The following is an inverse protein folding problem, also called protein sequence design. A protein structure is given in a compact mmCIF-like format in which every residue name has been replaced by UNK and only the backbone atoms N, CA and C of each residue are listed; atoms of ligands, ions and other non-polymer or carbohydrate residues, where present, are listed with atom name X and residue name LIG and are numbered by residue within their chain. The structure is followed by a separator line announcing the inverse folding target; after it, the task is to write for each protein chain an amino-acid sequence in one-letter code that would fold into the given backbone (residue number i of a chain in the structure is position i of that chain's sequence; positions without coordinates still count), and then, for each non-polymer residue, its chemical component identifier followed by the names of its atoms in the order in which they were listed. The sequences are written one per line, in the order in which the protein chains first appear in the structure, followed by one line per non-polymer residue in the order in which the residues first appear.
data_IF_181553660064
#
_entry.id   IF_181553660064
#
_cell.length_a   1.000
_cell.length_b   1.000
_cell.length_c   1.000
_cell.angle_alpha   90.00
_cell.angle_beta   90.00
_cell.angle_gamma   90.00
#
_symmetry.space_group_name_H-M   'P 1'
#
loop_
_entity.id
_entity.type
_entity.pdbx_description
1 polymer ?
#
# COMPACT_ATOMS: atom_id res chain seq x y z
N UNK A 1 32.37 -23.80 43.10
CA UNK A 1 30.97 -23.90 42.59
C UNK A 1 30.44 -22.58 42.23
N UNK A 2 30.76 -22.37 40.48
CA UNK A 2 30.03 -21.48 39.76
C UNK A 2 29.21 -21.27 39.09
N UNK A 3 27.88 -19.86 39.94
CA UNK A 3 26.73 -20.36 39.35
C UNK A 3 26.84 -19.37 38.31
N UNK A 4 26.30 -20.17 37.05
CA UNK A 4 26.37 -19.94 35.55
C UNK A 4 24.51 -19.56 35.39
N UNK A 5 24.90 -17.83 35.53
CA UNK A 5 23.78 -16.48 35.37
C UNK A 5 23.53 -16.86 33.98
N UNK A 6 22.42 -17.93 33.79
CA UNK A 6 21.44 -17.88 32.93
C UNK A 6 21.07 -16.78 32.45
N UNK A 7 21.60 -15.56 31.27
CA UNK A 7 21.25 -14.51 30.92
C UNK A 7 19.87 -14.81 30.02
N UNK A 8 18.88 -14.40 30.52
CA UNK A 8 17.60 -14.96 29.62
C UNK A 8 17.40 -13.12 28.74
N UNK A 9 18.00 -13.00 27.66
CA UNK A 9 17.78 -12.33 26.64
C UNK A 9 16.36 -12.14 26.27
N UNK A 10 15.75 -11.14 27.29
CA UNK A 10 14.41 -10.65 26.78
C UNK A 10 14.49 -10.09 25.22
N UNK A 11 14.27 -11.16 24.52
CA UNK A 11 13.65 -10.91 22.77
C UNK A 11 12.84 -9.68 22.80
N UNK A 12 13.31 -9.03 22.42
CA UNK A 12 12.42 -7.33 22.82
C UNK A 12 11.43 -8.39 21.46
N UNK A 13 10.23 -7.91 21.62
CA UNK A 13 9.15 -8.69 20.86
C UNK A 13 9.00 -7.37 19.56
N UNK A 14 9.04 -8.67 18.70
CA UNK A 14 9.82 -8.15 17.41
C UNK A 14 8.65 -7.45 16.61
N UNK A 15 8.17 -5.71 16.80
CA UNK A 15 7.55 -5.16 15.90
C UNK A 15 6.89 -5.14 14.79
N UNK A 16 5.50 -6.11 14.43
CA UNK A 16 5.15 -5.84 12.74
C UNK A 16 4.39 -4.93 12.27
N UNK A 17 4.85 -4.10 11.71
CA UNK A 17 3.79 -2.52 11.38
C UNK A 17 2.59 -3.46 10.17
N UNK A 18 1.68 -2.59 10.51
CA UNK A 18 0.21 -2.98 9.73
C UNK A 18 -0.04 -2.18 8.76
N UNK A 19 -0.27 -2.68 7.77
CA UNK A 19 -0.45 -1.31 6.33
C UNK A 19 -1.49 -2.26 5.94
N UNK A 20 -2.52 -0.73 6.12
CA UNK A 20 -4.00 -1.22 5.49
C UNK A 20 -4.35 -0.80 4.02
N UNK A 21 -4.17 -2.48 3.50
CA UNK A 21 -4.21 -2.58 1.88
C UNK A 21 -5.40 -1.40 1.36
N UNK A 22 -5.08 -0.63 0.22
CA UNK A 22 -6.00 0.59 0.02
C UNK A 22 -7.14 1.10 0.99
N UNK A 23 -6.49 1.07 2.27
CA UNK A 23 -6.82 1.93 2.71
C UNK A 23 -7.55 0.55 4.13
N UNK A 24 -9.00 -0.16 4.31
CA UNK A 24 -9.50 -0.73 4.91
C UNK A 24 -10.77 -1.44 4.03
N UNK A 25 -10.21 -2.23 2.88
CA UNK A 25 -11.06 -3.05 1.81
C UNK A 25 -11.53 -3.57 2.10
N UNK A 26 -10.95 -4.69 3.38
CA UNK A 26 -12.14 -5.63 3.75
C UNK A 26 -13.85 -5.15 4.13
N UNK A 27 -13.59 -3.65 4.44
CA UNK A 27 -14.64 -2.96 5.56
C UNK A 27 -15.16 -1.53 4.67
N UNK A 28 -14.26 -1.42 3.52
CA UNK A 28 -14.91 0.16 2.89
C UNK A 28 -14.67 0.22 1.37
N UNK A 29 -15.43 0.39 0.45
CA UNK A 29 -14.89 0.18 -1.08
C UNK A 29 -13.46 0.93 -0.75
N UNK A 30 -12.44 -0.10 -1.88
CA UNK A 30 -10.84 0.41 -1.75
C UNK A 30 -10.73 1.77 -2.44
N UNK A 31 -9.11 2.37 -1.77
CA UNK A 31 -8.61 3.47 -2.51
C UNK A 31 -9.68 4.48 -2.27
N UNK A 32 -10.24 4.50 -1.79
CA UNK A 32 -11.19 6.02 -0.87
C UNK A 32 -11.06 6.49 -0.01
N UNK A 33 -11.42 8.06 0.02
CA UNK A 33 -11.04 9.18 1.69
C UNK A 33 -11.56 7.84 2.65
N UNK A 34 -12.76 7.75 2.35
CA UNK A 34 -13.27 6.58 3.76
C UNK A 34 -12.46 5.51 4.32
N UNK A 35 -12.18 4.93 3.18
CA UNK A 35 -11.51 3.63 3.09
C UNK A 35 -9.88 4.47 4.12
N UNK A 36 -9.67 4.94 3.58
CA UNK A 36 -7.97 5.32 4.35
C UNK A 36 -8.31 5.89 5.86
N UNK A 37 -9.93 6.66 6.06
CA UNK A 37 -9.80 7.15 7.58
C UNK A 37 -10.43 6.20 8.59
N UNK A 38 -10.96 4.70 7.90
CA UNK A 38 -11.38 3.54 8.42
C UNK A 38 -10.25 2.82 8.73
N UNK A 39 -8.92 3.18 7.96
CA UNK A 39 -7.26 1.92 8.65
C UNK A 39 -6.84 3.25 9.39
N UNK A 40 -6.94 4.69 9.51
CA UNK A 40 -6.75 5.84 10.48
C UNK A 40 -7.08 5.48 11.63
N UNK A 41 -8.65 5.23 11.71
CA UNK A 41 -8.97 4.48 12.73
C UNK A 41 -8.59 3.39 14.01
N UNK A 42 -8.16 2.65 12.32
CA UNK A 42 -8.15 1.62 13.11
C UNK A 42 -6.53 1.44 13.58
N UNK A 43 -5.86 2.45 13.45
CA UNK A 43 -4.27 2.89 14.20
C UNK A 43 -3.83 1.90 13.78
N UNK A 44 -3.63 1.59 11.76
CA UNK A 44 -2.54 1.25 11.27
C UNK A 44 -1.60 1.92 11.38
N UNK A 45 -0.48 1.21 10.80
CA UNK A 45 1.03 2.26 11.15
C UNK A 45 1.34 3.06 9.58
N UNK A 46 0.68 2.02 8.37
CA UNK A 46 0.57 2.62 6.85
C UNK A 46 -0.43 2.94 6.14
N UNK A 47 -0.43 3.71 5.26
CA UNK A 47 -2.13 3.68 4.33
C UNK A 47 -1.18 3.11 2.99
N UNK A 48 -1.49 2.02 2.56
CA UNK A 48 -1.15 1.42 1.56
C UNK A 48 -2.20 1.80 0.26
N UNK A 49 -1.68 2.26 -1.00
CA UNK A 49 -2.46 2.82 -2.23
C UNK A 49 -2.16 2.61 -3.58
N UNK A 50 -3.11 2.78 -4.70
CA UNK A 50 -2.55 2.24 -6.00
C UNK A 50 -2.25 3.69 -6.68
N UNK A 51 -1.28 3.83 -7.68
CA UNK A 51 -1.95 5.64 -8.12
C UNK A 51 -2.41 5.33 -10.07
N UNK A 52 -3.00 6.05 -10.16
CA UNK A 52 -3.09 6.51 -11.80
C UNK A 52 -2.97 7.99 -12.21
N UNK A 53 -3.07 8.53 -13.23
CA UNK A 53 -2.91 9.84 -13.71
C UNK A 53 -3.48 9.94 -14.75
N UNK A 54 -4.56 11.55 -14.65
CA UNK A 54 -5.78 11.68 -15.19
C UNK A 54 -5.06 12.40 -16.72
N UNK A 55 -5.87 12.67 -17.38
CA UNK A 55 -4.95 13.29 -18.83
C UNK A 55 -4.60 14.70 -18.63
N UNK A 56 -5.22 15.39 -17.80
CA UNK A 56 -4.10 16.54 -17.49
C UNK A 56 -3.33 16.55 -16.46
N UNK A 57 -2.75 15.43 -15.94
CA UNK A 57 -1.38 14.87 -15.10
C UNK A 57 -1.51 15.07 -13.64
N UNK A 58 -2.82 15.02 -12.81
CA UNK A 58 -2.92 14.97 -11.40
C UNK A 58 -2.84 13.35 -11.06
N UNK A 59 -2.03 13.15 -10.16
CA UNK A 59 -1.61 11.94 -9.71
C UNK A 59 -3.33 11.20 -8.89
N UNK A 60 -3.85 10.63 -9.02
CA UNK A 60 -5.31 9.60 -8.39
C UNK A 60 -4.70 8.42 -7.69
N UNK A 61 -5.98 8.46 -7.14
CA UNK A 61 -5.29 6.99 -6.26
C UNK A 61 -6.77 5.62 -6.83
N UNK A 62 -6.15 4.40 -7.51
CA UNK A 62 -7.36 4.24 -8.20
C UNK A 62 -6.00 2.55 -8.50
N UNK A 63 -6.67 1.84 -8.27
CA UNK A 63 -5.85 0.10 -8.20
C UNK A 63 -5.55 -0.01 -10.17
N UNK A 64 -7.37 0.04 -10.48
CA UNK A 64 -7.50 -0.22 -12.13
C UNK A 64 -7.28 1.31 -12.77
N UNK A 65 -6.11 1.18 -13.84
CA UNK A 65 -6.10 2.39 -14.66
C UNK A 65 -7.13 2.93 -15.28
N UNK A 66 -8.18 2.45 -15.41
CA UNK A 66 -9.65 2.61 -15.96
C UNK A 66 -10.94 2.67 -14.53
N UNK A 67 -11.71 3.27 -15.07
CA UNK A 67 -13.05 3.78 -14.24
C UNK A 67 -13.70 2.76 -14.81
N UNK A 68 -13.98 1.75 -13.47
CA UNK A 68 -14.69 -0.15 -14.28
C UNK A 68 -15.96 -0.12 -13.73
N UNK A 69 -17.16 -0.61 -14.45
CA UNK A 69 -18.11 -0.88 -14.24
C UNK A 69 -18.41 -1.77 -12.88
N UNK A 70 -17.65 -2.43 -12.40
CA UNK A 70 -17.11 -3.47 -11.14
C UNK A 70 -17.77 -2.25 -9.43
N UNK A 71 -16.93 -1.21 -10.03
CA UNK A 71 -16.66 -0.23 -8.74
C UNK A 71 -16.99 1.26 -8.93
N UNK A 72 -17.06 1.75 -9.80
CA UNK A 72 -17.72 3.10 -10.12
C UNK A 72 -19.40 3.47 -10.73
N UNK A 73 -20.15 4.14 -10.78
CA UNK A 73 -21.13 4.74 -11.40
C UNK A 73 -20.59 5.91 -11.98
N UNK A 74 -21.85 6.17 -12.65
CA UNK A 74 -21.59 7.82 -13.85
C UNK A 74 -21.97 8.71 -12.52
N UNK A 75 -21.83 9.94 -13.60
CA UNK A 75 -22.25 11.22 -12.76
C UNK A 75 -23.76 11.49 -12.36
N UNK A 76 -24.73 10.09 -13.42
CA UNK A 76 -26.28 10.13 -13.05
C UNK A 76 -26.26 8.67 -12.20
N UNK A 77 -25.89 8.27 -11.88
CA UNK A 77 -26.02 7.13 -10.62
C UNK A 77 -26.41 5.72 -11.34
N UNK A 78 -26.00 5.88 -12.87
CA UNK A 78 -25.71 4.59 -13.43
C UNK A 78 -24.78 3.62 -13.82
N UNK A 79 -24.76 2.26 -13.60
CA UNK A 79 -23.61 1.37 -14.38
C UNK A 79 -23.18 1.68 -15.69
N UNK A 80 -21.91 1.82 -15.46
CA UNK A 80 -20.93 1.66 -16.82
C UNK A 80 -21.29 1.02 -17.43
N UNK A 81 -21.41 1.37 -18.85
CA UNK A 81 -21.49 0.21 -19.70
C UNK A 81 -20.43 -0.48 -20.39
N UNK A 82 -18.66 0.40 -20.14
CA UNK A 82 -17.61 -0.18 -20.32
C UNK A 82 -16.36 0.58 -19.69
N UNK A 83 -15.26 -0.04 -19.02
CA UNK A 83 -14.30 0.68 -18.55
C UNK A 83 -14.18 1.70 -19.45
N UNK A 84 -13.62 3.24 -18.96
CA UNK A 84 -13.09 4.36 -19.23
C UNK A 84 -11.69 4.44 -18.63
N UNK A 85 -10.71 4.43 -19.74
CA UNK A 85 -9.63 4.94 -19.45
C UNK A 85 -9.14 6.06 -18.35
N UNK A 86 -9.07 5.80 -17.49
CA UNK A 86 -8.56 7.41 -16.41
C UNK A 86 -7.67 8.56 -17.07
N UNK A 87 -6.42 8.04 -17.95
CA UNK A 87 -5.73 9.09 -18.59
C UNK A 87 -6.21 9.47 -19.73
N UNK A 88 -7.85 9.46 -20.16
CA UNK A 88 -8.63 10.21 -21.05
C UNK A 88 -9.74 11.15 -19.99
N UNK A 89 -9.41 10.84 -19.07
CA UNK A 89 -11.13 12.15 -18.37
C UNK A 89 -9.41 12.84 -17.60
N UNK A 90 -10.31 14.30 -17.70
CA UNK A 90 -9.47 15.14 -16.63
C UNK A 90 -9.88 15.00 -14.99
N UNK A 91 -9.44 15.66 -14.18
CA UNK A 91 -9.57 15.26 -12.88
C UNK A 91 -10.97 15.96 -12.62
N UNK A 92 -11.47 16.81 -13.04
CA UNK A 92 -12.85 17.57 -13.03
C UNK A 92 -13.86 16.31 -14.06
N UNK A 93 -13.32 15.83 -14.84
CA UNK A 93 -14.58 14.56 -15.31
C UNK A 93 -14.42 13.16 -14.45
N UNK A 94 -13.48 13.08 -14.17
CA UNK A 94 -13.08 11.64 -13.02
C UNK A 94 -13.84 11.99 -11.52
N UNK A 95 -13.83 13.19 -11.22
CA UNK A 95 -14.79 13.35 -10.00
C UNK A 95 -16.31 13.33 -10.13
N UNK A 96 -16.90 12.86 -10.74
CA UNK A 96 -18.47 12.79 -11.23
C UNK A 96 -18.71 11.65 -11.13
N UNK A 97 -17.86 10.31 -11.07
CA UNK A 97 -18.40 8.83 -10.26
C UNK A 97 -18.43 8.69 -9.33
N UNK A 98 -18.89 8.05 -8.88
CA UNK A 98 -19.01 7.59 -7.66
C UNK A 98 -18.45 6.03 -7.19
N UNK A 99 -17.56 5.87 -6.89
CA UNK A 99 -16.68 4.59 -6.76
C UNK A 99 -16.55 3.98 -4.96
N UNK A 100 -17.86 4.65 -4.77
CA UNK A 100 -18.11 4.33 -2.79
C UNK A 100 -19.38 3.58 -2.54
N UNK A 101 -20.62 3.55 -3.55
CA UNK A 101 -21.71 2.77 -3.74
C UNK A 101 -21.64 1.15 -4.12
N UNK A 102 -20.86 0.94 -4.87
CA UNK A 102 -20.70 -0.66 -5.57
C UNK A 102 -19.73 -0.94 -4.04
N UNK A 103 -20.31 -1.90 -3.71
CA UNK A 103 -19.55 -3.21 -3.23
C UNK A 103 -18.42 -4.30 -4.16
N UNK A 104 -17.58 -4.79 -3.50
CA UNK A 104 -16.77 -6.00 -3.84
C UNK A 104 -17.13 -7.43 -3.18
N UNK A 105 -18.26 -7.95 -4.20
CA UNK A 105 -18.84 -9.20 -3.28
C UNK A 105 -17.41 -10.35 -2.48
N UNK A 106 -16.24 -9.75 -3.29
CA UNK A 106 -15.16 -10.92 -1.94
C UNK A 106 -15.57 -10.21 -0.85
N UNK A 107 -15.70 -9.07 -0.74
CA UNK A 107 -15.37 -8.46 0.92
C UNK A 107 -17.38 -8.02 1.23
N UNK A 108 -17.90 -9.25 2.09
CA UNK A 108 -19.40 -9.21 2.36
C UNK A 108 -19.53 -8.17 3.56
N UNK A 109 -18.06 -7.90 4.57
CA UNK A 109 -18.35 -6.55 5.47
C UNK A 109 -18.41 -5.80 4.65
N UNK A 110 -17.75 -4.80 3.69
CA UNK A 110 -18.04 -3.73 3.12
C UNK A 110 -19.39 -3.11 3.26
N UNK A 111 -19.15 -1.49 3.86
CA UNK A 111 -20.25 -0.61 3.75
C UNK A 111 -20.10 0.28 2.56
N UNK A 112 -21.25 0.33 2.31
CA UNK A 112 -21.10 1.70 1.05
C UNK A 112 -21.51 3.00 1.63
N UNK A 113 -20.35 3.35 0.83
CA UNK A 113 -20.25 5.17 0.96
C UNK A 113 -20.54 6.20 -0.47
N UNK A 114 -22.17 6.16 -0.87
CA UNK A 114 -22.23 6.82 -2.06
C UNK A 114 -21.68 8.28 -1.53
N UNK A 115 -21.40 8.55 -3.23
CA UNK A 115 -20.77 9.57 -3.78
C UNK A 115 -19.43 9.83 -3.46
N UNK A 116 -18.99 8.88 -2.81
CA UNK A 116 -17.21 8.85 -3.22
C UNK A 116 -16.75 9.10 -4.55
N UNK A 117 -15.69 9.71 -4.98
CA UNK A 117 -15.46 10.37 -5.93
C UNK A 117 -13.74 9.10 -5.66
N UNK A 118 -13.29 9.28 -6.63
CA UNK A 118 -11.86 8.64 -6.33
C UNK A 118 -11.17 9.75 -5.86
N UNK A 119 -9.99 9.43 -4.81
CA UNK A 119 -9.36 10.78 -4.60
C UNK A 119 -7.99 10.97 -5.31
N UNK A 120 -7.38 12.40 -5.00
CA UNK A 120 -6.41 12.37 -5.79
C UNK A 120 -5.01 11.85 -4.90
N UNK A 121 -3.38 11.96 -5.03
CA UNK A 121 -2.64 11.33 -3.93
C UNK A 121 -2.38 12.73 -2.80
N UNK A 122 -2.41 13.95 -3.07
CA UNK A 122 -2.54 15.43 -2.48
C UNK A 122 -3.81 15.33 -1.58
N UNK A 123 -5.09 15.01 -2.18
CA UNK A 123 -6.29 14.63 -0.57
C UNK A 123 -6.16 13.71 0.09
N UNK A 124 -5.43 12.68 -0.28
CA UNK A 124 -5.12 11.42 0.92
C UNK A 124 -4.27 12.08 1.89
N UNK A 125 -2.95 13.43 1.42
CA UNK A 125 -2.13 13.41 2.33
C UNK A 125 -3.14 14.46 3.59
N UNK A 126 -3.77 15.41 2.69
CA UNK A 126 -4.69 16.32 3.25
C UNK A 126 -5.74 15.75 4.55
N UNK A 127 -6.01 14.62 4.49
CA UNK A 127 -6.75 13.59 5.36
C UNK A 127 -5.96 13.36 6.37
N UNK A 128 -4.56 13.04 5.95
CA UNK A 128 -4.18 12.52 7.13
C UNK A 128 -3.57 14.04 8.04
N UNK A 129 -3.04 15.08 7.15
CA UNK A 129 -2.65 15.79 8.16
C UNK A 129 -3.52 16.76 8.69
N UNK A 130 -5.32 16.80 8.55
CA UNK A 130 -6.53 17.39 9.34
C UNK A 130 -7.17 16.54 9.68
N UNK A 131 -6.82 15.01 9.78
CA UNK A 131 -7.86 14.26 10.58
C UNK A 131 -7.65 14.42 12.15
N UNK A 132 -6.48 14.87 12.90
CA UNK A 132 -6.60 15.04 14.16
C UNK A 132 -6.47 13.44 14.90
N UNK A 133 -6.51 12.18 14.34
CA UNK A 133 -6.34 11.00 14.94
C UNK A 133 -4.70 10.91 15.75
N UNK A 134 -4.75 10.26 16.31
CA UNK A 134 -3.34 9.93 16.84
C UNK A 134 -2.54 9.54 16.19
N UNK A 135 -2.71 8.21 15.12
CA UNK A 135 -2.50 7.42 14.25
C UNK A 135 -1.64 8.00 13.64
N UNK A 136 -2.05 9.39 12.77
CA UNK A 136 -1.87 10.19 11.87
C UNK A 136 -0.58 11.01 11.64
N UNK A 137 -0.68 11.20 13.06
CA UNK A 137 1.49 12.01 13.51
C UNK A 137 2.44 10.69 13.21
N UNK A 138 2.01 9.80 12.97
CA UNK A 138 2.95 9.12 12.46
C UNK A 138 3.01 8.13 11.27
N UNK A 139 1.64 8.30 10.85
CA UNK A 139 1.27 7.51 9.66
C UNK A 139 2.02 7.77 8.32
N UNK A 140 2.49 6.28 7.87
CA UNK A 140 3.15 6.33 6.92
C UNK A 140 2.86 5.74 5.46
N UNK A 141 3.20 6.04 4.16
CA UNK A 141 2.26 6.19 3.18
C UNK A 141 3.09 5.13 2.61
N UNK A 142 2.47 4.02 1.69
CA UNK A 142 3.15 2.62 0.80
C UNK A 142 2.45 2.74 -0.75
N UNK A 143 2.92 3.33 -1.51
CA UNK A 143 2.05 3.83 -2.64
C UNK A 143 2.73 3.00 -3.94
N UNK A 144 1.68 2.39 -4.67
CA UNK A 144 2.30 1.88 -5.60
C UNK A 144 2.08 2.72 -7.15
N UNK A 145 3.38 2.44 -8.01
CA UNK A 145 3.06 3.25 -9.20
C UNK A 145 2.97 1.62 -10.10
N UNK A 146 1.74 1.89 -10.99
CA UNK A 146 1.84 0.89 -12.15
C UNK A 146 1.64 1.53 -13.59
N UNK A 147 2.99 0.43 -14.26
CA UNK A 147 3.12 0.85 -15.37
C UNK A 147 2.60 -0.42 -16.59
N UNK A 148 2.02 -0.20 -18.05
CA UNK A 148 1.63 -0.75 -19.03
C UNK A 148 2.38 -0.57 -19.77
N UNK A 149 3.70 -0.98 -19.95
CA UNK A 149 4.51 -0.75 -21.11
C UNK A 149 3.89 -1.07 -22.90
N UNK A 150 2.53 -2.10 -22.64
CA UNK A 150 2.18 -2.24 -24.05
C UNK A 150 0.58 -1.70 -23.92
N UNK A 151 0.36 -1.08 -23.17
CA UNK A 151 -0.83 0.10 -23.42
C UNK A 151 -0.53 0.79 -23.03
N UNK A 152 0.21 2.13 -23.59
CA UNK A 152 0.91 3.23 -23.10
C UNK A 152 -0.20 4.45 -23.09
N UNK A 153 -1.67 4.27 -24.01
CA UNK A 153 -2.61 4.45 -23.28
C UNK A 153 -3.23 4.75 -22.11
N UNK A 154 -2.88 4.23 -21.21
CA UNK A 154 -3.41 3.91 -20.09
C UNK A 154 -2.63 4.25 -18.91
N UNK A 155 -1.12 4.19 -18.64
CA UNK A 155 -0.21 5.05 -17.82
C UNK A 155 0.70 5.79 -18.68
N UNK A 156 1.54 6.95 -17.64
CA UNK A 156 2.86 7.71 -17.86
C UNK A 156 3.81 6.27 -18.25
N UNK A 157 4.82 6.84 -18.80
CA UNK A 157 6.10 6.31 -18.82
C UNK A 157 6.81 6.39 -17.65
N UNK A 158 7.64 5.03 -17.07
CA UNK A 158 8.23 5.10 -15.88
C UNK A 158 9.04 6.37 -15.26
N UNK A 159 9.58 6.87 -15.73
CA UNK A 159 9.84 8.34 -15.59
C UNK A 159 9.36 9.56 -15.78
N UNK A 160 8.09 9.98 -16.22
CA UNK A 160 6.92 10.57 -16.14
C UNK A 160 6.14 10.51 -14.45
N UNK A 161 5.90 9.34 -14.81
CA UNK A 161 5.16 8.49 -13.55
C UNK A 161 6.11 8.85 -12.07
N UNK A 162 7.30 8.33 -12.11
CA UNK A 162 8.52 8.90 -11.01
C UNK A 162 8.35 10.10 -10.99
N UNK A 163 8.38 11.12 -11.67
CA UNK A 163 8.86 12.72 -11.62
C UNK A 163 7.11 13.04 -10.99
N UNK A 164 5.75 12.60 -11.45
CA UNK A 164 4.78 13.55 -10.96
C UNK A 164 4.58 12.85 -9.25
N UNK A 165 4.72 11.55 -8.97
CA UNK A 165 4.75 11.17 -7.66
C UNK A 165 5.68 11.62 -6.99
N UNK A 166 7.04 12.05 -7.21
CA UNK A 166 7.85 12.73 -6.69
C UNK A 166 7.44 14.19 -6.03
N UNK A 167 7.44 15.04 -7.11
CA UNK A 167 6.91 16.33 -7.33
C UNK A 167 5.78 16.32 -6.58
N UNK A 168 4.59 15.49 -6.85
CA UNK A 168 3.37 15.77 -5.47
C UNK A 168 3.89 15.61 -3.74
N UNK A 169 4.84 14.84 -3.56
CA UNK A 169 5.18 14.23 -2.58
C UNK A 169 6.33 15.19 -1.97
N UNK A 170 7.11 15.56 -2.66
CA UNK A 170 7.90 17.03 -2.09
C UNK A 170 7.21 18.20 -1.92
N UNK A 171 6.06 18.31 -2.71
CA UNK A 171 5.27 19.60 -2.16
C UNK A 171 4.59 19.59 -1.19
N UNK A 172 4.01 18.06 -0.73
CA UNK A 172 3.60 18.13 0.56
C UNK A 172 4.39 18.09 1.76
N UNK A 173 5.76 17.78 1.57
CA UNK A 173 6.66 17.43 2.52
C UNK A 173 6.54 16.22 2.98
N UNK A 174 6.87 15.03 2.41
CA UNK A 174 6.12 13.69 2.86
C UNK A 174 7.29 12.23 2.44
N UNK A 175 8.61 13.20 1.71
CA UNK A 175 9.65 12.22 1.38
C UNK A 175 9.80 11.50 2.56
N UNK A 176 9.93 11.95 3.89
CA UNK A 176 10.34 10.83 5.07
C UNK A 176 9.03 9.69 5.53
N UNK A 177 8.14 10.33 4.79
CA UNK A 177 6.89 9.30 5.40
C UNK A 177 6.72 8.20 4.29
N UNK A 178 7.25 8.69 3.07
CA UNK A 178 6.63 7.63 2.03
C UNK A 178 7.51 6.61 1.64
N UNK A 179 7.06 5.16 1.08
CA UNK A 179 8.03 4.45 0.83
C UNK A 179 7.10 4.35 -0.87
N UNK A 180 7.73 4.04 -1.81
CA UNK A 180 6.96 3.87 -3.34
C UNK A 180 7.33 2.33 -3.28
N UNK A 181 6.03 1.74 -3.81
CA UNK A 181 6.51 0.15 -3.97
C UNK A 181 5.68 0.18 -5.96
N UNK A 182 6.55 -0.43 -6.37
CA UNK A 182 5.99 -1.38 -7.97
C UNK A 182 6.62 -2.56 -8.16
N UNK A 183 5.75 -3.47 -9.24
CA UNK A 183 6.09 -4.35 -9.71
C UNK A 183 7.79 -4.15 -10.93
N UNK A 184 7.06 -2.91 -11.22
CA UNK A 184 8.38 -2.20 -12.77
C UNK A 184 9.64 -1.74 -12.09
N UNK A 185 10.31 -2.09 -11.97
CA UNK A 185 11.34 -1.79 -11.57
C UNK A 185 12.49 -0.60 -12.21
N UNK A 186 11.63 -0.26 -13.06
CA UNK A 186 12.07 1.33 -13.95
C UNK A 186 11.56 2.56 -12.56
N UNK A 187 10.48 2.55 -12.80
CA UNK A 187 9.86 3.36 -11.65
C UNK A 187 10.61 3.09 -10.66
N UNK A 188 10.75 2.56 -9.37
CA UNK A 188 11.65 2.12 -8.46
C UNK A 188 12.87 3.16 -8.89
N UNK A 189 13.85 2.87 -9.63
CA UNK A 189 15.32 3.45 -10.06
C UNK A 189 14.70 4.93 -10.54
N UNK A 190 13.81 5.51 -10.83
CA UNK A 190 13.78 6.93 -11.55
C UNK A 190 13.52 7.70 -10.18
N UNK A 191 12.71 6.85 -9.17
CA UNK A 191 12.53 7.55 -7.58
C UNK A 191 13.55 7.33 -6.90
N UNK A 192 14.67 6.76 -7.34
CA UNK A 192 15.79 6.51 -6.56
C UNK A 192 16.82 8.14 -7.14
N UNK A 193 16.46 8.30 -8.45
CA UNK A 193 17.24 9.17 -8.78
C UNK A 193 16.91 10.54 -8.67
N UNK A 194 15.41 11.20 -8.87
CA UNK A 194 15.34 11.87 -8.19
C UNK A 194 14.89 12.21 -6.29
N UNK A 195 14.76 11.55 -6.03
CA UNK A 195 14.53 12.08 -4.64
C UNK A 195 15.00 10.47 -3.85
N UNK A 196 16.61 10.56 -3.82
CA UNK A 196 17.00 8.93 -3.04
C UNK A 196 16.49 8.76 -1.57
N UNK A 197 16.11 10.03 -1.01
CA UNK A 197 16.01 9.78 0.67
C UNK A 197 14.47 8.78 0.28
N UNK A 198 13.39 9.07 -0.47
CA UNK A 198 12.57 8.21 -0.80
C UNK A 198 12.44 6.77 -0.39
N UNK A 199 12.27 5.80 0.10
CA UNK A 199 12.36 4.80 0.57
C UNK A 199 11.61 3.69 -1.23
N UNK A 200 12.13 2.71 -1.17
CA UNK A 200 11.71 1.73 -2.35
C UNK A 200 11.31 0.39 -1.63
N UNK A 201 9.70 -0.13 -2.43
CA UNK A 201 10.02 -1.41 -2.23
C UNK A 201 9.28 -2.12 -3.60
N UNK A 202 10.03 -3.17 -4.13
CA UNK A 202 9.70 -4.23 -4.89
C UNK A 202 8.77 -5.16 -4.62
N UNK A 203 7.86 -5.04 -5.13
CA UNK A 203 6.84 -6.20 -5.55
C UNK A 203 7.44 -7.31 -6.15
N UNK A 204 6.68 -8.45 -5.83
CA UNK A 204 7.01 -9.61 -6.40
C UNK A 204 5.85 -10.68 -6.53
N UNK A 205 5.54 -11.18 -7.36
CA UNK A 205 4.38 -11.98 -7.22
C UNK A 205 4.50 -13.84 -7.35
N UNK A 206 6.07 -14.13 -8.15
CA UNK A 206 6.22 -15.20 -8.00
C UNK A 206 7.39 -15.72 -7.12
N UNK A 207 7.83 -16.93 -6.88
CA UNK A 207 9.23 -16.89 -6.05
C UNK A 207 10.21 -16.45 -7.57
N UNK A 208 11.32 -16.06 -6.97
CA UNK A 208 12.24 -16.05 -7.75
C UNK A 208 13.69 -16.16 -7.04
N UNK A 209 14.74 -17.07 -8.33
CA UNK A 209 15.76 -17.46 -7.56
C UNK A 209 16.67 -16.18 -7.39
N UNK A 210 17.65 -16.51 -6.20
CA UNK A 210 18.17 -15.22 -5.75
C UNK A 210 17.94 -14.05 -5.82
N UNK A 211 16.40 -13.85 -5.12
CA UNK A 211 15.69 -12.50 -5.27
C UNK A 211 16.50 -11.68 -4.47
N UNK A 212 17.64 -11.76 -2.91
CA UNK A 212 18.20 -10.67 -2.58
C UNK A 212 19.52 -9.76 -3.63
N UNK A 213 19.93 -10.79 -4.65
CA UNK A 213 20.92 -9.90 -5.72
C UNK A 213 19.91 -8.83 -6.52
N UNK A 214 19.10 -9.29 -6.76
CA UNK A 214 17.97 -8.86 -7.57
C UNK A 214 17.48 -7.46 -6.64
N UNK A 215 17.45 -7.43 -5.78
CA UNK A 215 16.62 -6.32 -5.11
C UNK A 215 18.47 -5.37 -4.61
N UNK A 216 19.11 -5.77 -4.43
CA UNK A 216 20.80 -4.92 -4.12
C UNK A 216 20.78 -4.52 -5.43
N UNK A 217 20.84 -4.86 -6.49
CA UNK A 217 20.67 -4.53 -7.99
C UNK A 217 19.86 -3.02 -8.52
N UNK A 218 18.67 -3.19 -7.76
CA UNK A 218 17.88 -2.26 -7.72
C UNK A 218 17.42 -1.56 -6.71
N UNK A 219 18.66 -1.42 -5.70
CA UNK A 219 18.55 -0.87 -4.71
C UNK A 219 17.37 -0.34 -3.83
N UNK A 220 16.61 -1.59 -3.68
CA UNK A 220 15.15 -1.65 -3.24
C UNK A 220 15.54 -1.80 -1.35
N UNK A 221 14.98 -0.86 -0.73
CA UNK A 221 14.66 -1.19 0.79
C UNK A 221 13.89 -1.76 1.44
N UNK A 222 13.25 -2.27 0.52
CA UNK A 222 11.97 -3.17 1.23
C UNK A 222 11.85 -4.28 -0.03
N UNK A 223 11.33 -5.66 0.20
CA UNK A 223 11.06 -6.32 -0.34
C UNK A 223 9.31 -6.65 -0.14
N UNK A 224 8.69 -6.57 -0.90
CA UNK A 224 6.86 -6.81 -1.06
C UNK A 224 6.73 -7.84 -1.94
N UNK A 225 7.19 -8.78 -1.43
CA UNK A 225 6.47 -10.51 -1.87
C UNK A 225 5.01 -11.11 -1.73
N UNK A 226 4.38 -11.40 -3.05
CA UNK A 226 3.18 -12.85 -2.57
C UNK A 226 3.40 -13.57 -1.08
N UNK A 227 2.84 -12.77 -0.17
CA UNK A 227 2.96 -13.98 1.14
C UNK A 227 3.01 -15.43 1.04
N UNK A 228 2.95 -16.02 -0.05
CA UNK A 228 2.38 -17.65 -0.56
C UNK A 228 3.97 -18.14 -0.67
N UNK A 229 5.03 -16.98 -0.88
CA UNK A 229 6.21 -17.44 -1.00
C UNK A 229 7.33 -16.99 -0.12
N UNK A 230 6.87 -16.52 1.02
CA UNK A 230 7.77 -16.17 2.58
C UNK A 230 7.84 -17.68 2.63
N UNK A 231 9.39 -17.62 3.45
CA UNK A 231 10.03 -18.76 3.77
C UNK A 231 10.54 -17.85 5.15
N UNK A 232 10.90 -18.17 6.96
CA UNK A 232 11.82 -17.79 7.78
C UNK A 232 12.99 -17.57 6.84
N UNK A 233 13.76 -18.55 5.83
CA UNK A 233 14.88 -18.12 5.90
C UNK A 233 15.03 -17.37 4.89
N UNK A 234 13.98 -16.70 3.74
CA UNK A 234 13.78 -15.74 2.73
C UNK A 234 14.26 -14.49 3.59
N UNK A 235 13.38 -14.29 4.39
CA UNK A 235 12.84 -13.53 5.43
C UNK A 235 14.10 -13.02 5.76
N UNK A 236 14.84 -13.87 6.24
CA UNK A 236 16.33 -13.65 7.44
C UNK A 236 17.26 -13.28 6.43
N UNK A 237 17.31 -13.63 5.43
CA UNK A 237 18.10 -13.44 4.05
C UNK A 237 18.28 -12.37 3.56
N UNK A 238 17.09 -11.55 3.24
CA UNK A 238 16.79 -10.42 2.88
C UNK A 238 17.11 -9.22 4.17
N UNK A 239 16.57 -9.89 5.11
CA UNK A 239 17.52 -8.81 6.64
C UNK A 239 18.59 -8.42 6.79
N UNK A 240 19.12 -9.99 6.12
CA UNK A 240 21.02 -9.69 6.61
C UNK A 240 21.63 -8.84 5.39
N UNK A 241 20.84 -8.53 4.59
CA UNK A 241 21.20 -7.90 3.43
C UNK A 241 20.74 -5.69 3.83
N UNK A 242 19.72 -6.12 4.92
CA UNK A 242 19.37 -4.61 4.63
C UNK A 242 18.25 -4.22 4.67
N UNK A 243 17.59 -5.49 4.11
CA UNK A 243 15.66 -5.22 3.71
C UNK A 243 14.45 -5.75 4.27
N UNK A 244 13.98 -4.64 4.27
CA UNK A 244 12.39 -5.02 5.42
C UNK A 244 11.82 -6.22 4.41
N UNK A 245 10.84 -6.79 4.97
CA UNK A 245 10.09 -7.77 4.16
C UNK A 245 8.36 -7.40 4.29
N UNK A 246 7.39 -7.19 3.74
CA UNK A 246 6.32 -6.53 3.65
C UNK A 246 5.57 -7.38 2.93
N UNK A 247 5.29 -8.59 3.13
CA UNK A 247 4.11 -9.39 2.42
C UNK A 247 2.84 -8.89 2.07
N UNK A 248 2.05 -9.36 1.20
CA UNK A 248 1.16 -9.03 0.68
C UNK A 248 0.27 -10.05 0.14
N UNK A 249 -1.05 -10.47 0.15
CA UNK A 249 -2.27 -9.54 1.26
C UNK A 249 -2.64 -10.69 1.88
N UNK A 250 -2.48 -10.44 3.08
CA UNK A 250 -2.65 -11.46 4.41
C UNK A 250 -3.74 -11.01 5.12
N UNK A 251 -5.04 -11.61 4.98
CA UNK A 251 -5.88 -11.33 5.34
C UNK A 251 -6.75 -12.37 6.38
N UNK A 252 -6.37 -13.01 6.96
CA UNK A 252 -6.82 -14.28 8.44
C UNK A 252 -5.74 -14.90 9.16
N UNK A 253 -6.23 -15.15 10.54
CA UNK A 253 -5.39 -14.83 11.79
C UNK A 253 -4.25 -16.38 11.43
N UNK A 254 -4.91 -17.10 10.34
CA UNK A 254 -3.38 -18.26 10.68
C UNK A 254 -2.74 -17.61 9.34
N UNK A 255 -3.02 -16.54 8.86
CA UNK A 255 -1.53 -16.38 7.75
C UNK A 255 -1.05 -15.13 8.45
N UNK A 256 -1.51 -14.37 8.80
CA UNK A 256 -0.76 -13.65 10.20
C UNK A 256 0.24 -14.26 11.11
N UNK A 257 -0.09 -15.29 11.41
CA UNK A 257 0.69 -16.01 12.74
C UNK A 257 1.60 -16.71 12.14
N UNK A 258 1.74 -17.15 10.68
CA UNK A 258 2.49 -17.75 9.79
C UNK A 258 3.95 -16.36 8.76
N UNK A 259 3.00 -15.67 9.13
CA UNK A 259 3.67 -14.55 8.73
C UNK A 259 5.13 -13.69 9.73
N UNK A 260 4.09 -13.85 11.11
CA UNK A 260 4.92 -12.80 11.51
C UNK A 260 6.15 -14.19 12.44
N UNK A 261 5.32 -15.59 12.39
CA UNK A 261 6.19 -16.61 12.57
C UNK A 261 7.76 -16.29 11.79
N UNK A 262 7.88 -16.18 10.87
CA UNK A 262 8.70 -15.80 9.50
C UNK A 262 9.33 -14.78 9.64
N UNK A 263 9.22 -13.80 10.67
CA UNK A 263 9.85 -12.61 10.99
C UNK A 263 9.50 -11.56 9.89
N UNK A 264 8.52 -11.36 9.31
CA UNK A 264 8.66 -10.30 8.78
C UNK A 264 8.42 -8.82 9.17
N UNK A 265 8.48 -7.58 8.53
CA UNK A 265 9.05 -6.41 9.34
C UNK A 265 7.41 -6.18 9.32
N UNK A 266 6.53 -5.98 8.28
CA UNK A 266 5.17 -5.45 7.99
C UNK A 266 4.19 -6.63 7.46
N UNK A 267 2.91 -6.30 7.49
CA UNK A 267 2.12 -6.90 7.19
C UNK A 267 1.30 -6.28 6.07
N UNK A 268 0.41 -6.60 4.54
CA UNK A 268 -0.45 -5.49 4.40
C UNK A 268 -1.28 -6.53 4.16
N UNK A 269 -2.29 -6.01 4.64
CA UNK A 269 -3.74 -6.56 4.52
C UNK A 269 -5.04 -5.34 4.68
N UNK A 270 -5.79 -6.09 4.10
CA UNK A 270 -7.13 -5.97 3.65
C UNK A 270 -8.09 -5.24 5.12
N UNK A 271 -7.83 -6.11 6.27
CA UNK A 271 -8.61 -6.03 7.73
C UNK A 271 -7.52 -5.45 8.48
N UNK A 272 -7.51 -3.59 8.23
CA UNK A 272 -6.20 -3.25 9.12
C UNK A 272 -6.61 -3.31 10.49
N UNK A 273 -8.00 -3.23 10.94
CA UNK A 273 -8.64 -2.77 12.40
C UNK A 273 -8.34 -4.42 13.21
N UNK A 274 -8.83 -5.61 11.99
CA UNK A 274 -8.36 -7.05 12.68
C UNK A 274 -7.07 -7.74 13.40
N UNK A 275 -6.18 -7.20 12.41
CA UNK A 275 -4.75 -7.39 12.97
C UNK A 275 -3.70 -6.45 13.64
N UNK A 276 -4.43 -5.43 13.70
CA UNK A 276 -3.83 -4.50 14.84
C UNK A 276 -4.77 -4.86 16.20
N UNK A 277 -5.99 -5.31 16.33
CA UNK A 277 -6.37 -6.15 17.67
C UNK A 277 -5.39 -6.77 17.83
N UNK A 278 -5.98 -7.64 17.40
CA UNK A 278 -4.52 -9.18 16.99
C UNK A 278 -2.89 -9.05 17.55
N UNK A 279 -2.46 -7.91 17.27
CA UNK A 279 -1.47 -7.79 17.77
C UNK A 279 -1.34 -7.22 18.90
N UNK A 280 -1.69 -6.50 19.14
CA UNK A 280 -2.19 -5.74 20.88
C UNK A 280 -3.13 -6.93 21.46
N UNK A 281 -3.42 -7.70 21.10
CA UNK A 281 -4.16 -9.02 21.95
C UNK A 281 -2.83 -10.02 22.63
N UNK A 282 -1.62 -9.97 21.75
CA UNK A 282 -0.39 -10.97 21.49
C UNK A 282 0.19 -10.46 22.74
N UNK A 283 0.08 -8.95 22.47
CA UNK A 283 1.06 -8.20 23.50
C UNK A 283 0.82 -8.43 24.69
N UNK A 284 0.07 -8.37 25.09
CA UNK A 284 -1.46 -8.25 26.57
C UNK A 284 -0.99 -9.99 27.04
N UNK A 285 -0.73 -10.95 26.40
CA UNK A 285 -0.39 -12.06 26.61
C UNK A 285 0.55 -12.21 27.80
N UNK A 286 1.14 -12.58 28.67
CA UNK A 286 2.59 -12.91 29.37
C UNK A 286 3.60 -13.99 29.18
#
# INVERSE_FOLDING_TARGET
MSACAAQLCAQEAHIVAVHGHRGSRGTVPENTIPAFEAALMAEADVLELDLGVTKDGVVIVSHEPKVTPERCLDAEGNKLEKAVPIRSLTLAELKKYDCGTLLNPKFPEQIAVPGTPMPTLEEVFDLVKKSGYQAAKKMEFNIETKVFPYEPELTPTAAEFAKLVVDTVKKHGMEARVMVQSFDVRTLKEIKKLAPAIRTSQLTYEELLDIVPALKAAKTDIWSPNYKWITPEAVKEAQAAGIKVAPWTINTKKEWELAIAAGVDAIITDYPAALVDYLQARKAKP
#
